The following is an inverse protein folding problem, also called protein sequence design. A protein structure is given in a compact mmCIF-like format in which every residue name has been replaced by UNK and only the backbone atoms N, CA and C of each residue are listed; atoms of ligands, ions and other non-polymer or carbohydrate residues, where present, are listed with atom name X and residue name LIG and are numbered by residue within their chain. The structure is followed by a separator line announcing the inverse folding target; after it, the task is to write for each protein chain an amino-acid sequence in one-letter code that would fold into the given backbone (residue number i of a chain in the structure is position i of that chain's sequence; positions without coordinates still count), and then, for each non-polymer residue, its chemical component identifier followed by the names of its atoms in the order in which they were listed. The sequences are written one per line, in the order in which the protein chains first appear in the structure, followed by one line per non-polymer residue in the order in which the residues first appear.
data_IF_233893150420
#
_entry.id   IF_233893150420
#
_cell.length_a   1.000
_cell.length_b   1.000
_cell.length_c   1.000
_cell.angle_alpha   90.00
_cell.angle_beta   90.00
_cell.angle_gamma   90.00
#
_symmetry.space_group_name_H-M   'P 1'
#
loop_
_entity.id
_entity.type
_entity.pdbx_description
1 polymer ?
#
# COMPACT_ATOMS: atom_id res chain seq x y z
N UNK A 1 7.77 -12.99 24.86
CA UNK A 1 6.15 -12.34 24.34
C UNK A 1 5.64 -12.33 25.61
N UNK A 2 5.20 -11.35 25.52
CA UNK A 2 4.23 -11.08 27.12
C UNK A 2 3.02 -12.23 26.94
N UNK A 3 2.85 -12.12 28.51
CA UNK A 3 1.75 -13.44 29.27
C UNK A 3 0.21 -12.76 28.48
N UNK A 4 0.24 -11.60 28.44
CA UNK A 4 -1.10 -10.63 27.88
C UNK A 4 -1.43 -10.97 26.28
N UNK A 5 -0.40 -10.89 25.15
CA UNK A 5 -0.52 -11.34 24.10
C UNK A 5 -0.97 -13.03 23.88
N UNK A 6 -0.04 -13.77 24.52
CA UNK A 6 -0.87 -15.38 24.36
C UNK A 6 -2.35 -15.54 24.51
N UNK A 7 -2.21 -14.87 26.18
CA UNK A 7 -4.02 -14.48 26.63
C UNK A 7 -5.10 -14.17 25.58
N UNK A 8 -4.54 -13.12 24.44
CA UNK A 8 -4.91 -12.55 23.83
C UNK A 8 -5.58 -13.44 22.56
N UNK A 9 -4.16 -13.95 22.19
CA UNK A 9 -4.54 -15.42 20.99
C UNK A 9 -5.44 -16.62 21.32
N UNK A 10 -5.06 -16.94 22.60
CA UNK A 10 -6.28 -18.00 23.06
C UNK A 10 -6.90 -17.96 23.06
N UNK A 11 -7.57 -16.63 23.55
CA UNK A 11 -8.90 -15.76 23.47
C UNK A 11 -9.93 -16.03 22.20
N UNK A 12 -9.60 -15.39 21.29
CA UNK A 12 -9.64 -15.04 20.00
C UNK A 12 -9.62 -16.53 18.89
N UNK A 13 -8.49 -17.18 19.39
CA UNK A 13 -8.86 -18.29 18.57
C UNK A 13 -9.44 -19.53 19.10
N UNK A 14 -9.73 -20.05 20.09
CA UNK A 14 -10.66 -20.77 20.90
C UNK A 14 -9.22 -21.79 21.62
N UNK A 15 -7.56 -21.57 21.02
CA UNK A 15 -6.65 -22.53 20.60
C UNK A 15 -5.42 -22.06 21.56
N UNK A 16 -5.04 -23.15 22.15
CA UNK A 16 -3.49 -23.07 23.41
C UNK A 16 -2.73 -22.74 22.48
N UNK A 17 -1.73 -21.97 23.10
CA UNK A 17 -0.58 -21.16 22.32
C UNK A 17 0.65 -22.58 22.76
N UNK A 18 1.47 -23.16 21.75
CA UNK A 18 2.46 -23.38 22.27
C UNK A 18 3.69 -23.02 22.05
N UNK A 19 4.33 -22.20 20.80
CA UNK A 19 5.09 -21.05 21.20
C UNK A 19 4.55 -19.84 20.18
N UNK A 20 5.67 -19.29 20.35
CA UNK A 20 5.64 -17.53 19.62
C UNK A 20 7.07 -17.31 19.17
N UNK A 21 7.18 -16.83 17.73
CA UNK A 21 8.61 -16.06 17.39
C UNK A 21 8.28 -15.03 16.18
N UNK A 22 9.32 -13.90 17.37
CA UNK A 22 8.78 -12.68 16.63
C UNK A 22 9.10 -12.52 14.83
N UNK A 23 8.01 -11.71 14.05
CA UNK A 23 8.73 -11.85 12.23
C UNK A 23 9.33 -10.84 12.65
N UNK A 24 10.41 -10.27 11.46
CA UNK A 24 10.76 -8.99 11.23
C UNK A 24 9.65 -8.21 10.00
N UNK A 25 9.32 -7.22 10.10
CA UNK A 25 8.70 -6.18 9.51
C UNK A 25 8.13 -5.90 9.69
N UNK A 26 6.98 -4.37 9.05
CA UNK A 26 6.16 -3.63 9.33
C UNK A 26 6.57 -2.16 9.79
N UNK A 27 5.97 -1.63 10.00
CA UNK A 27 6.07 -0.12 10.30
C UNK A 27 5.38 0.10 11.97
N UNK A 28 4.29 -0.43 11.89
CA UNK A 28 3.52 -0.33 13.02
C UNK A 28 3.83 -1.41 14.40
N UNK A 29 4.01 -1.57 14.96
CA UNK A 29 3.81 -2.53 16.47
C UNK A 29 4.44 -3.67 16.26
N UNK A 30 4.43 -4.76 17.03
CA UNK A 30 5.16 -5.90 17.37
C UNK A 30 4.66 -7.15 16.56
N UNK A 31 5.34 -8.03 15.32
CA UNK A 31 4.61 -9.08 15.06
C UNK A 31 4.83 -10.27 15.29
N UNK A 32 4.64 -11.22 15.29
CA UNK A 32 4.56 -12.26 15.66
C UNK A 32 3.62 -13.51 15.03
N UNK A 33 4.62 -14.81 14.90
CA UNK A 33 4.17 -15.82 14.54
C UNK A 33 3.66 -16.70 15.59
N UNK A 34 2.41 -17.22 15.39
CA UNK A 34 2.17 -17.51 16.62
C UNK A 34 2.16 -19.54 16.60
N UNK A 35 2.65 -20.34 17.17
CA UNK A 35 2.20 -22.14 16.82
C UNK A 35 1.15 -22.30 17.75
N UNK A 36 0.01 -23.05 17.30
CA UNK A 36 -1.14 -23.49 18.49
C UNK A 36 -0.61 -24.77 18.82
N UNK A 37 -1.05 -25.36 19.83
CA UNK A 37 -1.18 -26.51 20.51
C UNK A 37 -1.69 -27.79 19.81
N UNK A 38 -2.97 -27.30 18.41
CA UNK A 38 -2.83 -28.46 17.54
C UNK A 38 -2.12 -28.19 16.24
N UNK A 39 -0.93 -27.73 16.07
CA UNK A 39 -0.39 -27.25 15.04
C UNK A 39 -1.00 -26.64 13.79
N UNK A 40 -1.93 -25.75 14.16
CA UNK A 40 -2.20 -24.73 13.57
C UNK A 40 -1.06 -22.87 13.92
N UNK A 41 -1.12 -22.22 13.02
CA UNK A 41 0.18 -21.30 12.64
C UNK A 41 -1.63 -19.87 13.07
N UNK A 42 -0.97 -19.21 13.39
CA UNK A 42 -1.03 -17.47 12.90
C UNK A 42 -0.30 -16.10 13.34
N UNK A 43 -0.57 -15.24 12.41
CA UNK A 43 -0.13 -14.24 12.86
C UNK A 43 -0.57 -12.92 13.71
N UNK A 44 0.10 -12.63 14.82
CA UNK A 44 -0.51 -11.49 15.38
C UNK A 44 0.67 -10.21 15.75
N UNK A 45 0.02 -9.37 14.91
CA UNK A 45 0.35 -7.63 15.17
C UNK A 45 -0.21 -7.42 16.22
N UNK A 46 0.52 -6.96 17.03
CA UNK A 46 0.31 -6.25 18.68
C UNK A 46 0.54 -4.38 18.53
N UNK A 47 -0.02 -3.83 18.98
CA UNK A 47 -0.17 -2.22 18.95
C UNK A 47 -0.99 -1.31 19.08
N UNK A 48 -0.79 -0.12 19.24
CA UNK A 48 -2.35 1.06 19.12
C UNK A 48 -2.33 1.42 17.73
N UNK A 49 -3.60 1.60 17.20
CA UNK A 49 -3.46 2.25 15.81
C UNK A 49 -4.11 0.98 14.85
N UNK A 50 -3.94 -0.21 15.09
CA UNK A 50 -4.87 -1.42 14.34
C UNK A 50 -5.73 -1.79 13.52
N UNK A 51 -6.86 -0.81 14.37
CA UNK A 51 -7.74 -1.31 14.19
C UNK A 51 -8.16 -0.54 12.53
N UNK A 52 -7.76 0.77 11.43
CA UNK A 52 -7.59 0.93 9.92
C UNK A 52 -7.44 -0.39 9.38
N UNK A 53 -6.00 -0.67 9.33
CA UNK A 53 -5.56 -1.76 8.90
C UNK A 53 -6.76 -3.65 8.59
N UNK A 54 -7.35 -3.87 9.92
CA UNK A 54 -8.27 -4.41 9.96
C UNK A 54 -9.14 -4.56 8.98
N UNK A 55 -9.88 -3.15 9.40
CA UNK A 55 -10.82 -2.23 8.75
C UNK A 55 -10.57 -2.85 6.98
N UNK A 56 -9.23 -2.03 6.25
CA UNK A 56 -9.24 -2.28 4.88
C UNK A 56 -8.79 -3.65 4.75
N UNK A 57 -8.46 -4.63 5.72
CA UNK A 57 -8.30 -6.02 5.10
C UNK A 57 -9.79 -6.83 5.10
N UNK A 58 -11.06 -6.46 5.90
CA UNK A 58 -12.17 -6.87 5.99
C UNK A 58 -12.83 -6.34 4.43
N UNK A 59 -12.46 -4.88 4.33
CA UNK A 59 -13.26 -3.91 2.78
C UNK A 59 -12.65 -5.05 1.70
N UNK A 60 -11.41 -5.49 1.36
CA UNK A 60 -10.82 -5.86 0.53
C UNK A 60 -11.22 -6.91 0.41
N UNK A 61 -11.24 -8.16 1.56
CA UNK A 61 -11.94 -9.46 1.58
C UNK A 61 -13.54 -9.33 1.02
N UNK A 62 -14.18 -8.45 1.20
CA UNK A 62 -15.84 -8.75 0.69
C UNK A 62 -15.73 -7.69 -0.84
N UNK A 63 -14.96 -6.79 -1.08
CA UNK A 63 -15.07 -6.31 -2.20
C UNK A 63 -14.00 -6.51 -3.36
N UNK A 64 -12.94 -7.55 -3.12
CA UNK A 64 -12.41 -7.93 -3.96
C UNK A 64 -11.96 -10.10 -4.07
N UNK A 65 -11.09 -9.79 -4.98
CA UNK A 65 -10.77 -11.72 -4.58
C UNK A 65 -9.31 -11.10 -4.91
N UNK A 66 -8.48 -10.30 -4.19
CA UNK A 66 -6.86 -9.98 -3.88
C UNK A 66 -6.73 -11.04 -3.24
N UNK A 67 -6.11 -12.15 -3.37
CA UNK A 67 -5.18 -12.75 -1.93
C UNK A 67 -5.13 -12.42 -0.63
N UNK A 68 -5.83 -12.59 0.43
CA UNK A 68 -5.11 -11.58 1.57
C UNK A 68 -5.02 -12.95 2.60
N UNK A 69 -4.58 -12.44 3.69
CA UNK A 69 -4.61 -13.59 5.01
C UNK A 69 -5.93 -13.44 5.52
N UNK A 70 -6.88 -14.82 5.94
CA UNK A 70 -7.65 -14.55 6.59
C UNK A 70 -7.78 -13.44 7.82
N UNK A 71 -8.63 -12.59 7.78
CA UNK A 71 -8.93 -12.12 9.80
C UNK A 71 -9.27 -12.83 10.53
N UNK A 72 -8.96 -13.31 11.22
CA UNK A 72 -9.34 -14.23 12.90
C UNK A 72 -10.02 -12.84 13.60
N UNK A 73 -9.15 -12.11 13.83
CA UNK A 73 -9.61 -11.13 14.49
C UNK A 73 -9.05 -9.53 14.00
N UNK A 74 -9.65 -8.66 14.31
CA UNK A 74 -8.82 -7.18 14.37
C UNK A 74 -9.57 -6.33 15.47
N UNK A 75 -9.10 -5.17 16.25
CA UNK A 75 -9.34 -4.33 16.98
C UNK A 75 -8.08 -2.96 16.74
N UNK A 76 -8.29 -2.13 17.72
CA UNK A 76 -6.85 -0.66 17.74
C UNK A 76 -6.34 -1.69 18.36
N UNK A 77 -5.91 -2.58 19.33
CA UNK A 77 -4.29 -3.04 20.04
C UNK A 77 -3.90 -4.64 19.24
N UNK A 78 -4.89 -5.45 18.27
CA UNK A 78 -4.13 -6.36 17.70
C UNK A 78 -4.92 -6.39 16.72
N UNK A 79 -3.94 -7.71 15.39
CA UNK A 79 -4.84 -8.11 14.46
C UNK A 79 -4.05 -8.99 14.36
N UNK A 80 -4.91 -10.35 14.58
CA UNK A 80 -5.06 -11.88 14.46
C UNK A 80 -5.37 -12.14 13.03
N UNK A 81 -4.38 -12.78 12.35
CA UNK A 81 -4.73 -13.30 10.87
C UNK A 81 -4.14 -14.97 10.43
N UNK A 82 -4.62 -15.79 9.46
CA UNK A 82 -4.13 -17.26 9.57
C UNK A 82 -3.10 -16.40 9.15
N UNK A 83 -1.64 -17.85 9.17
CA UNK A 83 -0.34 -17.93 8.64
C UNK A 83 -0.43 -18.12 7.44
N UNK A 84 -0.14 -17.11 6.23
CA UNK A 84 0.24 -17.51 5.06
C UNK A 84 1.54 -18.28 4.96
N UNK A 85 1.44 -19.52 4.17
CA UNK A 85 2.80 -20.11 4.30
C UNK A 85 3.75 -19.45 2.83
N UNK A 86 4.60 -18.69 2.94
CA UNK A 86 5.24 -18.02 1.85
C UNK A 86 6.66 -17.87 2.21
N UNK A 87 7.88 -17.39 1.26
CA UNK A 87 8.86 -17.64 1.36
C UNK A 87 10.03 -17.13 0.39
N UNK A 88 9.33 -17.65 -1.05
CA UNK A 88 10.00 -17.92 -1.70
C UNK A 88 10.24 -16.44 -2.52
N UNK A 89 11.04 -16.16 -3.71
CA UNK A 89 11.37 -14.77 -4.32
C UNK A 89 10.13 -14.76 -5.14
N UNK A 90 9.80 -13.62 -5.36
CA UNK A 90 8.74 -13.01 -6.94
C UNK A 90 9.62 -13.26 -8.21
N UNK A 91 9.07 -14.77 -8.42
CA UNK A 91 9.81 -14.74 -9.92
C UNK A 91 8.80 -14.32 -11.23
N UNK A 92 9.44 -14.32 -12.45
CA UNK A 92 8.36 -13.41 -13.69
C UNK A 92 6.96 -14.67 -13.32
N UNK A 93 6.62 -15.59 -13.41
CA UNK A 93 5.79 -15.89 -13.15
C UNK A 93 4.66 -15.53 -12.04
N UNK A 94 5.26 -15.33 -10.67
CA UNK A 94 4.66 -14.79 -9.78
C UNK A 94 4.75 -13.25 -10.38
N UNK A 95 5.35 -12.43 -11.04
CA UNK A 95 4.72 -11.12 -10.92
C UNK A 95 3.74 -10.95 -12.43
N UNK A 96 3.67 -12.18 -13.20
CA UNK A 96 2.49 -12.01 -14.38
C UNK A 96 1.09 -12.39 -13.45
N UNK A 97 1.38 -13.14 -12.15
CA UNK A 97 0.24 -13.58 -11.51
C UNK A 97 -0.14 -12.22 -10.67
N UNK A 98 0.86 -11.83 -9.57
CA UNK A 98 0.16 -10.42 -9.45
C UNK A 98 -0.16 -9.31 -10.14
N UNK A 99 0.03 -9.41 -11.46
CA UNK A 99 -0.53 -8.59 -12.59
C UNK A 99 -2.07 -8.68 -12.53
N UNK A 100 -2.23 -10.05 -13.09
CA UNK A 100 -3.86 -10.24 -13.06
C UNK A 100 -4.55 -10.35 -11.46
N UNK A 101 -4.11 -10.89 -10.54
CA UNK A 101 -5.00 -10.06 -9.54
C UNK A 101 -4.84 -8.43 -8.95
N UNK A 102 -3.71 -7.83 -9.02
CA UNK A 102 -3.96 -6.21 -9.46
C UNK A 102 -4.84 -5.45 -10.79
N UNK A 103 -4.95 -6.18 -11.23
CA UNK A 103 -5.59 -5.87 -12.82
C UNK A 103 -7.30 -6.44 -12.71
N UNK A 104 -7.90 -7.17 -12.08
CA UNK A 104 -9.03 -7.62 -11.33
C UNK A 104 -9.24 -6.76 -10.13
N UNK A 105 -8.17 -6.42 -9.21
CA UNK A 105 -8.72 -5.16 -7.99
C UNK A 105 -9.02 -3.76 -9.00
N UNK A 106 -8.47 -3.51 -9.59
CA UNK A 106 -8.41 -2.13 -9.96
C UNK A 106 -9.76 -2.23 -11.08
N UNK A 107 -10.08 -2.98 -11.19
CA UNK A 107 -11.18 -3.27 -12.08
C UNK A 107 -12.77 -3.41 -11.37
N UNK A 108 -12.86 -2.92 -9.95
CA UNK A 108 -13.47 -2.65 -8.73
C UNK A 108 -14.05 -0.93 -9.01
N UNK A 109 -14.82 -0.78 -9.02
CA UNK A 109 -15.17 0.85 -9.38
C UNK A 109 -16.02 1.19 -8.60
N UNK A 110 -15.97 2.72 -8.24
CA UNK A 110 -16.74 3.46 -7.22
C UNK A 110 -17.05 4.44 -7.72
N UNK A 111 -17.95 5.25 -6.90
CA UNK A 111 -19.08 6.77 -7.99
C UNK A 111 -17.75 7.88 -7.58
N UNK A 112 -16.81 7.79 -6.70
CA UNK A 112 -15.52 9.04 -6.55
C UNK A 112 -14.73 8.01 -5.92
N UNK A 113 -13.45 9.17 -6.36
CA UNK A 113 -12.13 8.83 -6.17
C UNK A 113 -12.04 8.88 -4.21
N UNK A 114 -10.92 8.12 -3.32
CA UNK A 114 -11.42 8.70 -2.11
C UNK A 114 -11.97 6.84 -1.62
N UNK A 115 -12.52 7.49 -0.72
CA UNK A 115 -12.84 6.72 0.26
C UNK A 115 -14.16 7.18 1.12
N UNK A 116 -15.10 6.66 1.80
CA UNK A 116 -16.07 7.13 3.10
C UNK A 116 -15.26 7.20 4.03
N UNK A 117 -14.20 6.68 4.89
CA UNK A 117 -13.23 7.11 5.75
C UNK A 117 -11.83 7.52 5.42
N UNK A 118 -11.10 8.04 6.72
CA UNK A 118 -9.92 7.84 6.36
C UNK A 118 -8.98 6.59 6.43
N UNK A 119 -8.09 6.61 6.13
CA UNK A 119 -6.84 5.35 5.95
C UNK A 119 -5.90 5.31 6.75
N UNK A 120 -4.83 4.43 6.79
CA UNK A 120 -3.72 4.79 6.78
C UNK A 120 -2.61 4.45 5.88
N UNK A 121 -1.30 4.80 5.37
CA UNK A 121 -0.09 4.30 5.03
C UNK A 121 1.12 4.04 6.01
N UNK A 122 1.79 2.76 5.92
CA UNK A 122 2.93 3.10 6.95
C UNK A 122 2.58 3.05 8.41
N UNK A 123 1.59 3.21 8.38
CA UNK A 123 0.67 4.07 10.26
C UNK A 123 0.87 5.58 10.27
N UNK A 124 1.02 5.78 9.34
CA UNK A 124 0.12 7.91 8.95
C UNK A 124 -0.92 7.77 7.90
N UNK A 125 -1.70 8.95 9.00
CA UNK A 125 -3.24 9.27 8.26
C UNK A 125 -3.29 9.62 7.05
N UNK A 126 -3.91 8.50 6.15
CA UNK A 126 -4.07 8.63 4.42
C UNK A 126 -6.04 8.90 4.85
N UNK A 127 -5.86 10.63 4.19
CA UNK A 127 -7.17 11.64 3.84
C UNK A 127 -7.91 10.78 2.94
N UNK A 128 -8.98 10.74 2.67
CA UNK A 128 -9.58 9.56 1.68
C UNK A 128 -10.93 10.66 1.23
N UNK A 129 -10.94 11.89 2.14
CA UNK A 129 -11.84 12.40 1.41
C UNK A 129 -12.56 12.69 0.02
N UNK A 130 -13.80 12.49 -0.24
CA UNK A 130 -14.48 11.57 -1.29
C UNK A 130 -14.41 13.20 -2.40
N UNK A 131 -14.26 12.97 -3.63
CA UNK A 131 -13.91 14.05 -4.91
C UNK A 131 -14.31 13.10 -6.04
N UNK A 132 -14.93 14.00 -7.13
CA UNK A 132 -15.09 13.58 -8.47
C UNK A 132 -14.33 13.58 -9.01
N UNK A 133 -13.15 14.45 -8.74
CA UNK A 133 -12.04 14.57 -10.26
C UNK A 133 -10.44 13.71 -9.20
N UNK A 134 -10.27 13.15 -10.31
CA UNK A 134 -8.32 12.34 -10.15
C UNK A 134 -7.51 13.30 -9.46
N UNK A 135 -7.30 14.40 -10.50
CA UNK A 135 -6.56 15.20 -10.33
C UNK A 135 -6.58 16.43 -9.51
N UNK A 136 -7.91 16.18 -8.73
CA UNK A 136 -7.98 17.36 -7.46
C UNK A 136 -7.71 16.71 -6.53
N UNK A 137 -8.26 15.31 -6.41
CA UNK A 137 -8.28 14.22 -5.02
C UNK A 137 -6.66 13.81 -4.69
N UNK A 138 -5.64 13.42 -6.04
CA UNK A 138 -4.36 13.54 -5.86
C UNK A 138 -3.76 14.23 -5.80
N UNK A 139 -3.96 15.72 -6.16
CA UNK A 139 -3.26 17.27 -5.77
C UNK A 139 -3.25 17.49 -4.18
N UNK A 140 -4.45 16.95 -3.68
CA UNK A 140 -4.82 17.50 -2.44
C UNK A 140 -4.67 16.32 -1.16
N UNK A 141 -5.31 14.93 -1.93
CA UNK A 141 -5.16 14.25 -1.09
C UNK A 141 -4.13 13.60 -0.67
N UNK A 142 -2.98 13.13 -1.65
CA UNK A 142 -1.79 12.54 -1.85
C UNK A 142 -0.98 13.28 -1.98
N UNK A 143 -0.66 14.12 -2.98
CA UNK A 143 0.65 15.11 -3.21
C UNK A 143 1.04 16.55 -1.63
N UNK A 144 -0.23 16.92 -1.69
CA UNK A 144 0.14 18.20 -0.87
C UNK A 144 -0.10 17.78 0.75
N UNK A 145 -1.01 16.76 1.25
CA UNK A 145 -1.59 16.31 2.30
C UNK A 145 -0.05 15.45 2.92
N UNK A 146 0.76 14.78 1.99
CA UNK A 146 1.59 14.56 2.31
C UNK A 146 2.88 14.95 2.52
N UNK A 147 3.19 15.66 1.67
CA UNK A 147 4.18 16.88 1.59
C UNK A 147 3.90 17.96 2.78
N UNK A 148 2.81 17.98 3.24
CA UNK A 148 3.07 18.79 4.64
C UNK A 148 3.43 18.01 5.83
N UNK A 149 2.64 16.70 5.87
CA UNK A 149 2.69 16.22 6.99
C UNK A 149 4.57 15.60 7.23
N UNK A 150 5.20 15.77 5.82
CA UNK A 150 7.00 15.36 5.84
C UNK A 150 7.39 16.91 6.13
N UNK A 151 6.47 18.04 5.89
CA UNK A 151 7.02 19.44 6.35
C UNK A 151 6.81 19.65 7.55
N UNK A 152 5.80 19.32 8.41
CA UNK A 152 5.31 19.55 9.55
C UNK A 152 6.68 18.82 10.84
N UNK A 153 6.66 17.33 10.07
CA UNK A 153 7.66 16.03 10.88
C UNK A 153 9.20 17.07 10.52
N UNK A 154 9.65 17.90 10.13
CA UNK A 154 10.92 18.56 9.45
C UNK A 154 11.73 17.89 8.48
N UNK A 155 11.10 17.13 7.66
CA UNK A 155 11.71 16.19 6.73
C UNK A 155 11.48 16.55 5.56
N UNK A 156 11.20 17.60 5.21
CA UNK A 156 10.93 18.27 4.22
C UNK A 156 11.71 19.36 3.81
N UNK A 157 12.35 20.38 3.43
CA UNK A 157 12.80 21.49 3.05
C UNK A 157 11.62 22.07 2.64
N UNK A 158 11.67 23.32 3.18
CA UNK A 158 10.41 24.53 2.81
C UNK A 158 10.69 24.84 0.98
N UNK A 159 12.05 24.73 0.70
CA UNK A 159 12.35 25.15 -0.79
C UNK A 159 11.53 24.20 -1.63
N UNK A 160 11.41 22.98 -1.23
CA UNK A 160 11.01 21.50 -2.17
C UNK A 160 9.57 21.33 -1.83
N UNK A 161 9.04 21.99 -1.10
CA UNK A 161 7.33 21.96 -0.53
C UNK A 161 6.90 23.23 -1.77
N UNK A 162 7.54 23.91 -1.07
CA UNK A 162 7.16 25.58 -2.34
C UNK A 162 7.26 24.79 -4.06
N UNK A 163 8.27 24.26 -4.14
CA UNK A 163 8.34 23.58 -5.90
C UNK A 163 7.07 22.29 -6.19
N UNK A 164 6.71 21.91 -4.88
CA UNK A 164 5.83 20.68 -5.25
C UNK A 164 4.73 21.30 -5.32
N UNK A 165 4.20 22.37 -4.58
CA UNK A 165 3.09 23.37 -4.21
C UNK A 165 2.67 23.63 -5.84
N UNK A 166 3.87 24.28 -6.55
CA UNK A 166 3.94 24.78 -8.11
C UNK A 166 3.54 23.91 -8.65
N UNK A 167 4.60 22.60 -8.59
CA UNK A 167 4.50 21.27 -9.84
C UNK A 167 2.84 21.43 -9.91
N UNK A 168 2.09 21.33 -8.32
CA UNK A 168 0.78 20.61 -8.27
C UNK A 168 -0.59 21.17 -8.31
N UNK A 169 0.00 22.72 -9.43
CA UNK A 169 -1.36 23.27 -9.54
C UNK A 169 -0.90 23.24 -11.25
N UNK A 170 0.08 22.76 -11.85
CA UNK A 170 0.55 22.41 -13.35
C UNK A 170 0.15 20.78 -13.49
N UNK A 171 -0.18 19.93 -12.84
CA UNK A 171 -0.57 18.12 -13.05
C UNK A 171 -1.34 17.79 -14.19
N UNK A 172 -2.14 18.54 -14.26
CA UNK A 172 -3.16 18.95 -15.74
C UNK A 172 -2.34 18.58 -17.14
N UNK A 173 -1.02 19.37 -16.67
CA UNK A 173 -0.39 19.19 -17.93
C UNK A 173 0.38 17.91 -18.63
N UNK A 174 0.53 17.21 -17.62
CA UNK A 174 0.67 15.71 -17.58
C UNK A 174 -0.31 14.53 -17.59
N UNK A 175 -1.37 14.66 -16.40
CA UNK A 175 -1.78 13.90 -15.43
C UNK A 175 -3.03 13.94 -16.03
N UNK A 176 -3.62 12.38 -16.00
CA UNK A 176 -5.81 12.59 -16.43
C UNK A 176 -6.63 11.81 -16.33
N UNK A 177 -7.24 12.37 -16.42
CA UNK A 177 -8.59 11.88 -15.86
C UNK A 177 -9.13 10.47 -15.87
N UNK A 178 -8.55 9.17 -15.27
CA UNK A 178 -9.36 7.96 -15.67
C UNK A 178 -10.59 7.55 -15.82
N UNK A 179 -11.15 6.89 -16.60
CA UNK A 179 -12.64 6.53 -17.36
C UNK A 179 -13.42 6.17 -15.72
N UNK A 180 -12.86 5.78 -14.55
CA UNK A 180 -13.52 5.21 -13.19
C UNK A 180 -12.35 5.52 -12.34
N UNK A 181 -12.62 5.59 -10.99
CA UNK A 181 -12.12 5.26 -9.91
C UNK A 181 -11.76 3.88 -9.81
N UNK A 182 -10.72 3.11 -9.32
CA UNK A 182 -9.95 2.13 -9.28
C UNK A 182 -10.35 1.42 -7.81
N UNK A 183 -10.52 0.11 -7.23
CA UNK A 183 -10.12 -0.32 -5.78
C UNK A 183 -8.37 -0.28 -6.21
N UNK A 184 -7.12 0.09 -5.06
CA UNK A 184 -6.49 0.11 -4.63
C UNK A 184 -5.83 -0.66 -3.58
N UNK A 185 -4.83 -1.56 -4.09
CA UNK A 185 -4.26 -2.09 -2.66
C UNK A 185 -3.79 -0.74 -2.10
N UNK A 186 -2.92 0.14 -2.83
CA UNK A 186 -1.94 1.54 -2.22
C UNK A 186 -1.22 1.09 -1.31
N UNK A 187 -0.46 -0.12 -1.33
CA UNK A 187 0.84 -0.27 -0.54
C UNK A 187 1.23 -1.53 -1.25
N UNK A 188 1.48 -1.65 -2.65
CA UNK A 188 1.76 -3.29 -3.32
C UNK A 188 3.08 -2.99 -3.60
N UNK A 189 4.03 -3.28 -2.88
CA UNK A 189 5.38 -3.52 -3.33
C UNK A 189 6.28 -4.93 -2.59
N UNK A 190 7.18 -5.27 -2.90
CA UNK A 190 7.94 -6.47 -2.36
C UNK A 190 7.98 -7.06 -1.13
N UNK A 191 7.67 -5.94 -0.07
CA UNK A 191 7.32 -6.13 1.18
C UNK A 191 6.31 -6.60 1.94
N UNK A 192 5.03 -6.39 0.90
CA UNK A 192 3.94 -6.34 1.24
C UNK A 192 3.16 -7.67 0.47
N UNK A 193 4.18 -8.32 -0.23
CA UNK A 193 3.76 -9.83 -1.18
C UNK A 193 4.16 -11.06 -0.72
N UNK A 194 3.55 -11.82 -0.53
CA UNK A 194 3.70 -12.91 0.10
C UNK A 194 3.52 -14.18 -1.05
N UNK A 195 4.54 -14.47 -1.07
CA UNK A 195 5.19 -15.11 -2.69
C UNK A 195 5.41 -17.00 -2.25
N UNK A 196 4.49 -17.78 -2.71
CA UNK A 196 4.51 -19.02 -2.93
C UNK A 196 4.70 -19.82 -4.50
N UNK A 197 5.80 -20.85 -4.20
CA UNK A 197 6.03 -20.71 -6.11
C UNK A 197 6.16 -19.55 -6.49
N UNK A 198 5.06 -20.26 -7.99
CA UNK A 198 4.99 -19.34 -8.98
C UNK A 198 3.64 -18.23 -8.93
N UNK A 199 3.34 -17.41 -7.55
CA UNK A 199 1.84 -17.38 -7.08
C UNK A 199 2.70 -16.10 -5.98
N UNK A 200 1.64 -14.92 -5.67
CA UNK A 200 1.38 -14.37 -4.80
C UNK A 200 0.39 -15.11 -3.98
N UNK A 201 0.73 -15.86 -2.93
CA UNK A 201 -0.40 -15.85 -1.98
C UNK A 201 -1.11 -15.07 -0.94
N UNK A 202 -0.66 -14.14 -0.98
CA UNK A 202 -0.95 -12.88 -0.04
C UNK A 202 -0.51 -11.49 -0.37
N UNK A 203 -1.41 -10.63 -0.03
CA UNK A 203 -0.79 -9.23 -0.38
C UNK A 203 -1.32 -9.09 1.14
N UNK A 204 -0.40 -8.37 1.75
CA UNK A 204 -0.41 -7.68 3.40
C UNK A 204 -0.33 -6.09 3.67
N UNK A 205 -0.59 -5.57 4.50
CA UNK A 205 -0.30 -4.10 5.30
C UNK A 205 -1.07 -3.32 3.56
N UNK A 206 -2.22 -3.42 3.74
CA UNK A 206 -3.23 -2.62 2.92
C UNK A 206 -3.19 -0.76 3.00
N UNK A 207 -3.12 0.09 2.28
CA UNK A 207 -3.64 1.39 2.71
C UNK A 207 -4.61 1.72 1.35
N UNK A 208 -5.64 1.35 1.10
CA UNK A 208 -6.71 1.09 0.03
C UNK A 208 -7.31 2.53 0.07
N UNK A 209 -7.89 2.49 -0.84
CA UNK A 209 -8.67 3.91 -1.80
C UNK A 209 -8.99 3.49 -3.30
N UNK A 210 -9.90 4.35 -3.43
CA UNK A 210 -10.43 4.41 -4.90
C UNK A 210 -9.32 5.49 -5.28
N UNK A 211 -8.56 5.00 -6.67
CA UNK A 211 -7.87 6.13 -6.93
C UNK A 211 -7.66 5.73 -8.45
N UNK A 212 -6.83 6.08 -9.57
CA UNK A 212 -6.11 5.78 -10.47
C UNK A 212 -5.23 4.64 -10.64
N UNK A 213 -5.48 3.71 -11.26
CA UNK A 213 -4.42 2.42 -11.02
C UNK A 213 -3.09 2.89 -11.41
N UNK A 214 -2.88 3.71 -12.28
CA UNK A 214 -1.37 4.01 -12.44
C UNK A 214 -0.34 4.51 -11.56
N UNK A 215 -0.99 5.23 -9.68
CA UNK A 215 -0.22 5.26 -9.23
C UNK A 215 0.10 4.08 -8.67
N UNK A 216 -0.73 2.85 -8.35
CA UNK A 216 -0.16 1.98 -8.11
C UNK A 216 0.73 1.14 -8.55
N UNK A 217 1.01 1.13 -9.73
CA UNK A 217 1.55 0.32 -10.64
C UNK A 217 2.93 1.45 -10.92
N UNK A 218 2.70 2.88 -10.98
CA UNK A 218 3.71 3.71 -11.09
C UNK A 218 4.89 3.27 -9.66
N UNK A 219 4.46 3.30 -7.84
CA UNK A 219 4.66 2.67 -7.01
C UNK A 219 5.57 1.29 -7.06
N UNK A 220 4.84 0.25 -8.03
CA UNK A 220 5.42 -1.07 -7.90
C UNK A 220 7.08 -0.81 -8.41
N UNK A 221 6.93 0.31 -8.95
CA UNK A 221 8.54 0.54 -9.85
C UNK A 221 9.62 0.65 -8.96
N UNK A 222 8.54 1.88 -7.96
CA UNK A 222 10.44 2.09 -7.07
C UNK A 222 11.41 1.29 -6.24
N UNK A 223 10.88 -0.15 -6.52
CA UNK A 223 11.46 -1.11 -5.25
C UNK A 223 12.29 -1.49 -6.34
N UNK A 224 11.66 -2.05 -7.67
CA UNK A 224 11.85 -2.44 -8.61
C UNK A 224 10.98 -3.96 -8.06
N UNK A 225 9.96 -3.94 -7.64
CA UNK A 225 9.19 -5.51 -7.37
C UNK A 225 8.46 -5.47 -8.72
N UNK A 226 7.73 -4.62 -9.59
CA UNK A 226 7.66 -5.20 -10.40
C UNK A 226 7.97 -4.40 -12.22
N UNK A 227 8.24 -5.79 -12.83
CA UNK A 227 9.21 -5.46 -14.05
C UNK A 227 8.78 -5.63 -14.98
N UNK A 228 9.20 -5.95 -16.14
CA UNK A 228 8.32 -6.45 -17.75
C UNK A 228 7.69 -7.13 -17.33
N UNK A 229 7.67 -8.73 -17.11
CA UNK A 229 6.84 -9.84 -16.50
C UNK A 229 5.29 -9.40 -16.33
N UNK A 230 5.71 -8.69 -15.39
CA UNK A 230 4.27 -7.76 -14.56
C UNK A 230 3.58 -6.93 -15.56
N UNK A 231 4.72 -5.88 -16.70
CA UNK A 231 3.73 -5.22 -16.56
C UNK A 231 3.53 -5.42 -18.16
N UNK A 232 4.24 -6.44 -19.15
CA UNK A 232 3.43 -7.09 -20.24
C UNK A 232 2.07 -7.72 -19.87
N UNK A 233 2.54 -8.86 -18.62
CA UNK A 233 0.87 -9.40 -18.16
C UNK A 233 -0.27 -8.74 -18.23
N UNK A 234 0.09 -7.31 -17.08
CA UNK A 234 -0.59 -6.19 -16.93
C UNK A 234 -1.77 -5.68 -18.20
N UNK A 235 -0.52 -4.78 -19.00
CA UNK A 235 -0.97 -4.42 -20.32
C UNK A 235 -1.94 -5.43 -21.36
N UNK A 236 -2.04 -6.72 -21.02
CA UNK A 236 -2.43 -7.57 -21.93
C UNK A 236 -4.22 -7.60 -21.27
N UNK A 237 -4.20 -7.05 -20.18
CA UNK A 237 -5.49 -7.33 -19.36
C UNK A 237 -6.29 -5.75 -19.41
N UNK A 238 -5.44 -4.93 -19.09
CA UNK A 238 -5.54 -3.51 -18.86
C UNK A 238 -4.48 -2.62 -19.15
N UNK A 239 -4.59 -2.31 -20.74
CA UNK A 239 -3.51 -1.27 -21.59
C UNK A 239 -3.49 -0.34 -20.56
N UNK A 240 -2.33 0.29 -20.96
CA UNK A 240 -1.96 1.47 -20.09
C UNK A 240 -1.73 2.75 -21.26
N UNK A 241 -2.21 3.73 -20.83
CA UNK A 241 -2.17 4.99 -22.26
C UNK A 241 -0.99 5.34 -22.10
N UNK A 242 -0.54 5.89 -23.51
CA UNK A 242 0.75 6.28 -23.65
C UNK A 242 0.94 7.24 -22.85
N UNK A 243 2.43 8.08 -22.13
CA UNK A 243 3.21 8.81 -21.97
C UNK A 243 3.44 8.10 -20.44
N UNK A 244 2.50 7.04 -20.08
CA UNK A 244 2.66 6.56 -18.54
C UNK A 244 4.36 6.44 -18.29
N UNK A 245 5.49 5.71 -18.75
CA UNK A 245 6.39 5.38 -18.68
C UNK A 245 7.43 6.84 -19.16
N UNK A 246 7.12 7.56 -19.31
CA UNK A 246 7.61 9.07 -20.45
C UNK A 246 7.67 9.96 -19.41
N UNK A 247 6.16 10.25 -18.20
CA UNK A 247 5.82 11.52 -17.93
C UNK A 247 5.36 11.05 -16.62
N UNK A 248 3.78 10.28 -16.43
CA UNK A 248 3.02 9.75 -15.48
C UNK A 248 3.33 9.01 -14.34
N UNK A 249 4.39 8.50 -14.50
CA UNK A 249 5.24 7.32 -13.68
C UNK A 249 5.57 8.20 -12.44
N UNK A 250 6.91 9.09 -13.54
CA UNK A 250 7.77 9.60 -12.01
C UNK A 250 6.55 11.01 -11.41
N UNK A 251 5.70 10.99 -11.87
CA UNK A 251 5.05 12.20 -11.13
C UNK A 251 4.11 11.31 -9.83
N UNK A 252 3.45 9.86 -10.67
CA UNK A 252 3.20 9.76 -9.51
C UNK A 252 3.48 9.03 -8.25
N UNK A 253 4.94 8.67 -8.40
CA UNK A 253 5.81 8.25 -7.56
C UNK A 253 6.60 9.70 -6.57
N UNK A 254 5.61 10.53 -6.71
CA UNK A 254 6.13 11.81 -5.66
C UNK A 254 5.35 11.40 -4.44
N UNK A 255 4.19 10.58 -4.64
CA UNK A 255 3.40 10.35 -3.23
C UNK A 255 4.10 9.33 -2.33
N UNK A 256 4.62 8.11 -2.80
CA UNK A 256 5.60 7.22 -1.77
C UNK A 256 6.44 7.82 -2.33
N UNK A 257 7.34 8.47 -2.05
CA UNK A 257 8.40 9.36 -2.12
C UNK A 257 8.42 9.91 -0.77
N UNK A 258 6.97 11.05 -0.66
CA UNK A 258 7.20 11.87 0.38
C UNK A 258 6.72 11.14 1.67
N UNK A 259 5.58 9.95 1.40
CA UNK A 259 5.25 8.72 2.37
C UNK A 259 6.44 8.42 3.10
N UNK A 260 7.80 7.77 2.07
CA UNK A 260 9.12 7.43 2.55
C UNK A 260 10.09 8.41 3.86
N UNK A 261 9.89 9.54 2.49
CA UNK A 261 10.78 10.51 2.99
C UNK A 261 9.70 11.28 4.98
N UNK A 262 8.52 10.91 4.68
CA UNK A 262 8.08 11.51 6.01
C UNK A 262 8.24 10.15 6.84
N UNK A 263 8.28 8.89 7.18
CA UNK A 263 9.03 7.41 7.84
C UNK A 263 9.82 7.43 8.15
N UNK A 264 11.04 7.48 6.73
CA UNK A 264 12.38 7.03 7.01
C UNK A 264 13.81 8.25 6.92
N UNK A 265 13.38 9.65 6.23
CA UNK A 265 13.94 10.89 6.26
C UNK A 265 14.74 11.13 4.53
N UNK A 266 15.51 11.71 4.76
CA UNK A 266 16.27 12.31 3.65
C UNK A 266 16.35 11.71 2.39
N UNK A 267 16.83 10.27 2.78
CA UNK A 267 17.85 9.36 1.53
C UNK A 267 16.76 9.29 0.25
N UNK A 268 15.14 9.44 0.29
CA UNK A 268 14.27 9.65 -0.63
C UNK A 268 14.08 11.53 -1.54
N UNK A 269 14.69 11.95 -0.64
CA UNK A 269 14.42 13.47 -0.68
C UNK A 269 15.22 14.00 -2.31
N UNK A 270 16.64 13.30 -2.67
CA UNK A 270 16.86 13.43 -3.80
C UNK A 270 16.06 12.99 -4.78
N UNK A 271 15.48 12.18 -4.71
CA UNK A 271 13.82 11.49 -5.97
C UNK A 271 12.95 12.25 -5.95
N UNK A 272 12.53 13.15 -4.87
CA UNK A 272 11.68 14.19 -5.07
C UNK A 272 11.96 15.08 -5.83
N UNK A 273 13.61 15.60 -5.04
CA UNK A 273 13.90 16.86 -6.18
C UNK A 273 14.22 16.62 -7.63
N UNK A 274 14.86 15.71 -8.10
CA UNK A 274 15.02 15.02 -9.48
C UNK A 274 13.60 15.04 -10.34
N UNK A 275 12.57 14.24 -9.62
CA UNK A 275 11.64 14.46 -10.61
C UNK A 275 10.74 16.13 -10.48
N UNK A 276 10.84 16.58 -9.61
CA UNK A 276 10.59 18.58 -9.14
C UNK A 276 11.29 19.18 -10.37
N UNK A 277 12.80 18.73 -10.75
CA UNK A 277 13.53 19.88 -11.23
C UNK A 277 13.15 18.89 -13.01
N UNK A 278 13.26 17.61 -13.22
CA UNK A 278 12.62 17.65 -14.43
C UNK A 278 11.51 18.17 -15.22
N UNK A 279 10.29 18.64 -14.40
CA UNK A 279 9.06 19.49 -14.76
C UNK A 279 8.88 20.20 -14.50
N UNK A 280 9.57 21.04 -13.84
CA UNK A 280 9.63 22.53 -13.32
C UNK A 280 11.24 23.26 -14.07
N UNK A 281 11.92 22.65 -14.54
CA UNK A 281 12.89 23.18 -14.90
C UNK A 281 13.94 23.87 -13.70
#
# INVERSE_FOLDING_TARGET
VTAPAVALVERFTGRKVAATRSLSGGCVGKVLLVSLADGGRVVAKLGPGLEPEGWMLRYLARHSRLPLPHLVHGDDHILLMDYVEAGDSLTPAAEAHAAEVLALLHAHSWHSFGLDRDTVIGGLPQINTPNARWLDFFRDNRLLAMAEQARAAGRLPAVTMARIETLAGRLGNWLMEPAQPALLHGDAWTGNLLVRGDKVAAFIDPAIYYGHPEIELAFGTMFGTFNEPFFRRYEEISPLAPGFWEERRDLYLLYPLLVHTRLFGGSYLAGIDRIVDRFLG
#
